data_IF_182940699782
#
_entry.id   IF_182940699782
#
_cell.length_a   1.000
_cell.length_b   1.000
_cell.length_c   1.000
_cell.angle_alpha   90.00
_cell.angle_beta   90.00
_cell.angle_gamma   90.00
#
_symmetry.space_group_name_H-M   'P 1'
#
loop_
_entity.id
_entity.type
_entity.pdbx_description
1 polymer ?
#
# COMPACT_ATOMS: atom_id res chain seq x y z
N UNK A 1 -26.54 -16.07 2.33
CA UNK A 1 -26.15 -15.34 0.79
C UNK A 1 -24.62 -14.92 1.07
N UNK A 2 -24.34 -14.95 -0.12
CA UNK A 2 -22.73 -14.34 -0.49
C UNK A 2 -23.58 -13.38 -1.27
N UNK A 3 -22.57 -12.13 -0.94
CA UNK A 3 -23.31 -10.68 -1.48
C UNK A 3 -23.52 -10.40 -3.10
N UNK A 4 -22.87 -11.45 -3.50
CA UNK A 4 -22.47 -11.35 -5.08
C UNK A 4 -24.47 -12.54 -5.60
N UNK A 5 -24.65 -13.40 -4.59
CA UNK A 5 -25.98 -13.40 -4.95
C UNK A 5 -27.16 -12.39 -4.81
N UNK A 6 -27.37 -11.39 -4.22
CA UNK A 6 -28.08 -10.48 -4.09
C UNK A 6 -27.60 -9.24 -5.46
N UNK A 7 -26.52 -8.88 -5.55
CA UNK A 7 -26.45 -8.38 -7.17
C UNK A 7 -27.48 -8.86 -8.31
N UNK A 8 -26.96 -10.86 -8.69
CA UNK A 8 -27.66 -11.27 -9.66
C UNK A 8 -29.42 -10.87 -9.24
N UNK A 9 -30.14 -11.32 -7.98
CA UNK A 9 -31.06 -11.26 -7.99
C UNK A 9 -31.92 -9.95 -8.16
N UNK A 10 -30.82 -8.98 -7.90
CA UNK A 10 -31.41 -7.49 -8.26
C UNK A 10 -31.18 -7.41 -9.58
N UNK A 11 -30.31 -7.77 -10.14
CA UNK A 11 -30.27 -7.81 -11.59
C UNK A 11 -31.65 -8.56 -12.55
N UNK A 12 -31.82 -9.12 -12.25
CA UNK A 12 -33.21 -10.39 -12.93
C UNK A 12 -34.24 -9.38 -12.46
N UNK A 13 -34.44 -8.93 -11.48
CA UNK A 13 -35.70 -8.21 -10.65
C UNK A 13 -35.85 -6.80 -11.94
N UNK A 14 -34.55 -6.30 -12.03
CA UNK A 14 -34.65 -5.03 -12.70
C UNK A 14 -35.37 -5.40 -14.63
N UNK A 15 -34.69 -6.58 -14.62
CA UNK A 15 -34.86 -7.15 -15.95
C UNK A 15 -36.52 -7.43 -16.38
N UNK A 16 -37.11 -8.00 -15.18
CA UNK A 16 -38.61 -8.08 -15.10
C UNK A 16 -39.59 -6.94 -14.93
N UNK A 17 -39.00 -5.51 -14.12
CA UNK A 17 -39.53 -4.41 -14.61
C UNK A 17 -39.27 -3.95 -15.40
N UNK A 18 -38.23 -4.06 -16.30
CA UNK A 18 -38.22 -3.20 -17.52
C UNK A 18 -39.58 -3.74 -19.00
N UNK A 19 -39.99 -5.01 -18.55
CA UNK A 19 -40.58 -6.11 -19.64
C UNK A 19 -42.16 -5.52 -19.58
N UNK A 20 -42.72 -4.95 -18.00
CA UNK A 20 -43.84 -4.98 -17.44
C UNK A 20 -43.51 -3.68 -17.99
N UNK A 21 -42.90 -2.81 -17.59
CA UNK A 21 -43.13 -0.81 -17.98
C UNK A 21 -43.09 -1.00 -19.44
N UNK A 22 -42.33 -1.23 -20.54
CA UNK A 22 -42.37 -1.83 -21.82
C UNK A 22 -43.59 -2.16 -22.16
N UNK A 23 -44.21 -3.28 -21.95
CA UNK A 23 -45.38 -3.84 -22.04
C UNK A 23 -46.76 -2.66 -21.46
N UNK A 24 -46.64 -2.04 -20.17
CA UNK A 24 -47.48 -1.01 -19.93
C UNK A 24 -47.88 0.09 -20.99
N UNK A 25 -46.51 0.65 -21.38
CA UNK A 25 -46.30 1.61 -22.33
C UNK A 25 -47.20 1.33 -23.62
N UNK A 26 -46.35 0.15 -24.21
CA UNK A 26 -47.02 -0.38 -25.52
C UNK A 26 -48.87 -0.86 -25.55
N UNK A 27 -49.50 -0.44 -24.49
CA UNK A 27 -50.92 -0.78 -24.33
C UNK A 27 -51.47 0.64 -24.30
N UNK A 28 -50.71 1.52 -24.21
CA UNK A 28 -51.40 3.02 -23.53
C UNK A 28 -51.11 3.56 -25.00
N UNK A 29 -50.26 3.51 -26.06
CA UNK A 29 -49.91 4.06 -27.00
C UNK A 29 -50.55 4.05 -28.08
N UNK A 30 -51.40 2.62 -28.06
CA UNK A 30 -52.27 2.53 -29.36
C UNK A 30 -53.31 2.56 -29.52
N UNK A 31 -54.70 3.36 -28.19
CA UNK A 31 -55.74 3.40 -28.09
C UNK A 31 -55.44 5.20 -27.66
N UNK A 32 -56.24 6.10 -28.79
CA UNK A 32 -56.56 7.41 -28.36
C UNK A 32 -58.23 7.13 -27.50
N UNK A 33 -58.12 7.55 -26.20
CA UNK A 33 -59.07 7.35 -25.58
C UNK A 33 -59.52 8.68 -25.56
N UNK A 34 -61.05 8.78 -26.19
CA UNK A 34 -62.12 9.45 -25.80
C UNK A 34 -62.90 9.12 -24.80
N UNK A 35 -62.20 9.74 -23.56
CA UNK A 35 -62.98 9.65 -22.57
C UNK A 35 -64.41 10.41 -22.45
N UNK A 36 -65.51 9.79 -22.75
CA UNK A 36 -66.85 11.14 -22.08
C UNK A 36 -67.23 10.63 -20.97
N UNK A 37 -67.45 11.62 -19.91
CA UNK A 37 -67.27 11.66 -18.55
C UNK A 37 -68.58 11.52 -17.58
N UNK A 38 -68.62 10.55 -16.72
CA UNK A 38 -70.00 10.54 -16.07
C UNK A 38 -69.42 10.64 -14.76
N UNK A 39 -69.86 11.31 -13.54
CA UNK A 39 -69.36 11.34 -12.18
C UNK A 39 -68.52 10.48 -11.67
N UNK A 40 -68.30 9.62 -12.20
CA UNK A 40 -67.37 8.71 -11.57
C UNK A 40 -66.03 8.68 -12.11
N UNK A 41 -65.71 9.52 -13.18
CA UNK A 41 -64.56 9.60 -14.50
C UNK A 41 -63.73 10.49 -12.82
N UNK A 42 -63.90 11.34 -12.30
CA UNK A 42 -63.59 11.93 -11.77
C UNK A 42 -62.31 11.46 -10.71
N UNK A 43 -63.26 10.52 -9.31
CA UNK A 43 -62.13 9.55 -9.07
C UNK A 43 -61.58 8.55 -9.81
N UNK A 44 -61.93 8.41 -11.06
CA UNK A 44 -60.64 7.65 -11.45
C UNK A 44 -59.72 8.04 -12.24
N UNK A 45 -59.88 9.32 -12.60
CA UNK A 45 -58.93 10.02 -13.20
C UNK A 45 -58.21 10.73 -12.20
N UNK A 46 -58.22 10.70 -10.66
CA UNK A 46 -57.63 11.16 -9.35
C UNK A 46 -56.77 9.84 -9.72
N UNK A 47 -57.38 8.30 -9.50
CA UNK A 47 -56.78 7.30 -9.10
C UNK A 47 -55.34 7.17 -10.19
N UNK A 48 -55.93 7.42 -11.63
CA UNK A 48 -55.09 7.40 -12.82
C UNK A 48 -53.68 8.02 -12.61
N UNK A 49 -54.19 9.57 -11.91
CA UNK A 49 -53.11 10.69 -11.96
C UNK A 49 -52.12 9.93 -10.88
N UNK A 50 -52.62 9.53 -9.72
CA UNK A 50 -51.50 8.73 -8.50
C UNK A 50 -51.01 7.85 -9.30
N UNK A 51 -51.69 6.86 -9.60
CA UNK A 51 -50.76 5.67 -9.83
C UNK A 51 -49.31 5.98 -11.08
N UNK A 52 -49.81 6.82 -12.25
CA UNK A 52 -48.91 7.61 -12.87
C UNK A 52 -47.71 8.55 -12.41
N UNK A 53 -47.92 9.30 -11.00
CA UNK A 53 -47.19 10.11 -10.42
C UNK A 53 -46.02 8.91 -9.49
N UNK A 54 -46.65 8.33 -9.11
CA UNK A 54 -46.04 6.99 -8.29
C UNK A 54 -45.13 6.18 -9.06
N UNK A 55 -45.29 5.59 -10.72
CA UNK A 55 -44.67 4.95 -12.01
C UNK A 55 -43.27 6.14 -12.17
N UNK A 56 -43.80 7.56 -11.89
CA UNK A 56 -42.50 8.08 -12.18
C UNK A 56 -41.57 8.26 -11.15
N UNK A 57 -42.02 8.26 -9.71
CA UNK A 57 -41.25 8.05 -8.65
C UNK A 57 -40.56 7.00 -8.76
N UNK A 58 -40.78 5.47 -9.16
CA UNK A 58 -40.16 4.36 -9.15
C UNK A 58 -39.22 4.67 -10.21
N UNK A 59 -39.29 5.06 -11.59
CA UNK A 59 -38.20 5.52 -12.52
C UNK A 59 -37.38 6.56 -12.31
N UNK A 60 -37.69 7.51 -11.25
CA UNK A 60 -36.75 7.71 -10.81
C UNK A 60 -35.36 7.44 -9.74
N UNK A 61 -36.04 6.64 -8.78
CA UNK A 61 -35.50 5.72 -8.09
C UNK A 61 -35.06 4.72 -8.66
N UNK A 62 -35.07 4.53 -9.42
CA UNK A 62 -34.41 3.06 -10.29
C UNK A 62 -32.77 3.93 -10.68
N UNK A 63 -32.70 5.03 -11.30
CA UNK A 63 -31.73 5.91 -12.10
C UNK A 63 -30.84 6.05 -10.33
N UNK A 64 -31.51 6.61 -9.34
CA UNK A 64 -30.21 6.93 -8.27
C UNK A 64 -30.24 6.03 -7.79
N UNK A 65 -30.64 4.62 -7.94
CA UNK A 65 -30.05 3.10 -7.28
C UNK A 65 -28.73 2.45 -8.18
N UNK A 66 -28.89 2.74 -9.83
CA UNK A 66 -27.99 2.55 -10.72
C UNK A 66 -26.81 3.42 -10.05
N UNK A 67 -26.93 4.86 -9.85
CA UNK A 67 -25.60 5.51 -9.40
C UNK A 67 -25.00 5.04 -8.14
N UNK A 68 -26.25 4.44 -7.42
CA UNK A 68 -25.24 4.09 -5.40
C UNK A 68 -24.80 2.96 -6.19
N UNK A 69 -25.24 1.56 -7.12
CA UNK A 69 -24.53 0.59 -7.55
C UNK A 69 -23.26 0.77 -8.15
N UNK A 70 -23.20 1.84 -9.06
CA UNK A 70 -22.18 2.17 -9.57
C UNK A 70 -20.80 2.69 -8.49
N UNK A 71 -21.32 3.59 -7.80
CA UNK A 71 -20.54 4.04 -6.61
C UNK A 71 -19.71 3.10 -6.08
N UNK A 72 -20.66 2.37 -5.41
CA UNK A 72 -20.67 0.98 -4.56
C UNK A 72 -19.62 -0.05 -5.58
N UNK A 73 -19.52 -0.03 -6.71
CA UNK A 73 -18.89 -0.73 -7.40
C UNK A 73 -17.08 0.17 -7.55
N UNK A 74 -16.82 1.18 -7.27
CA UNK A 74 -15.89 1.96 -7.98
C UNK A 74 -15.41 2.33 -6.17
N UNK A 75 -15.84 1.88 -5.14
CA UNK A 75 -15.44 2.30 -3.38
C UNK A 75 -15.33 0.59 -3.58
N UNK A 76 -15.28 -0.75 -3.84
CA UNK A 76 -14.73 -1.52 -3.98
C UNK A 76 -13.91 -1.98 -4.36
N UNK A 77 -13.63 -1.69 -5.47
CA UNK A 77 -12.35 -1.33 -6.15
C UNK A 77 -11.52 -0.33 -5.73
N UNK A 78 -11.67 1.11 -5.20
CA UNK A 78 -10.62 1.71 -4.40
C UNK A 78 -10.23 0.99 -3.01
N UNK A 79 -10.83 0.35 -2.16
CA UNK A 79 -10.67 -0.80 -0.88
C UNK A 79 -9.90 -1.71 -1.57
N UNK A 80 -9.93 -2.66 -2.52
CA UNK A 80 -9.07 -3.21 -2.79
C UNK A 80 -7.74 -3.19 -3.12
N UNK A 81 -7.74 -2.22 -3.84
CA UNK A 81 -6.13 -1.27 -4.52
C UNK A 81 -5.50 -0.52 -3.33
N UNK A 82 -6.34 -0.22 -2.04
CA UNK A 82 -5.83 0.37 -1.01
C UNK A 82 -5.36 -0.98 0.01
N UNK A 83 -6.18 -2.06 0.30
CA UNK A 83 -5.42 -3.18 0.69
C UNK A 83 -4.07 -3.60 0.09
N UNK A 84 -4.08 -3.48 -1.02
CA UNK A 84 -2.75 -3.85 -2.13
C UNK A 84 -1.73 -3.20 -1.98
N UNK A 85 -2.20 -1.66 -1.91
CA UNK A 85 -0.72 -0.62 -1.26
C UNK A 85 -0.42 -1.19 0.16
N UNK A 86 -1.13 -0.95 0.79
CA UNK A 86 -1.18 -1.55 2.65
C UNK A 86 0.17 -2.79 2.62
N UNK A 87 -0.64 -3.97 1.80
CA UNK A 87 0.25 -5.17 1.77
C UNK A 87 1.78 -4.68 1.06
N UNK A 88 1.97 -3.98 0.20
CA UNK A 88 3.17 -3.74 -0.38
C UNK A 88 4.04 -2.52 0.68
N UNK A 89 3.42 -2.03 0.92
CA UNK A 89 4.02 -0.89 2.12
C UNK A 89 4.72 -1.69 3.39
N UNK A 90 4.10 -2.80 3.82
CA UNK A 90 4.35 -3.67 4.79
C UNK A 90 5.46 -4.87 4.26
N UNK A 91 5.92 -5.24 3.05
CA UNK A 91 6.95 -6.12 2.63
C UNK A 91 7.98 -4.70 2.58
N UNK A 92 7.66 -3.61 2.25
CA UNK A 92 8.74 -2.70 1.94
C UNK A 92 9.43 -2.54 3.61
N UNK A 93 8.49 -2.23 4.36
CA UNK A 93 8.75 -2.15 6.06
C UNK A 93 10.14 -3.01 6.26
N UNK A 94 9.26 -4.08 6.47
CA UNK A 94 10.27 -5.07 6.47
C UNK A 94 11.72 -5.54 5.98
N UNK A 95 11.31 -5.41 5.02
CA UNK A 95 12.97 -5.73 4.15
C UNK A 95 13.66 -4.03 4.73
N UNK A 96 13.06 -2.98 4.77
CA UNK A 96 13.95 -1.83 5.70
C UNK A 96 14.83 -2.18 6.83
N UNK A 97 13.53 -2.35 7.98
CA UNK A 97 13.89 -3.44 9.12
C UNK A 97 15.03 -4.78 8.85
N UNK A 98 15.04 -5.49 7.93
CA UNK A 98 16.05 -6.46 8.10
C UNK A 98 17.52 -5.85 7.13
N UNK A 99 17.65 -4.59 6.51
CA UNK A 99 18.42 -3.65 6.30
C UNK A 99 19.43 -3.00 7.65
N UNK A 100 18.36 -2.51 8.32
CA UNK A 100 18.45 -1.90 9.53
C UNK A 100 19.05 -2.73 10.42
N UNK A 101 18.89 -4.30 10.83
CA UNK A 101 19.42 -4.91 11.55
C UNK A 101 20.91 -5.45 11.34
N UNK A 102 20.89 -5.54 9.97
CA UNK A 102 21.99 -6.48 9.37
C UNK A 102 23.24 -5.10 9.69
N UNK A 103 22.90 -3.94 9.14
CA UNK A 103 23.49 -2.46 9.12
C UNK A 103 23.96 -2.58 11.24
N UNK A 104 22.95 -2.90 11.54
CA UNK A 104 23.13 -3.10 13.13
C UNK A 104 24.51 -4.37 14.00
N UNK A 105 23.77 -5.36 13.38
CA UNK A 105 24.86 -6.33 13.67
C UNK A 105 27.12 -6.06 12.87
N UNK A 106 26.94 -5.42 11.73
CA UNK A 106 27.88 -5.41 11.02
C UNK A 106 28.76 -4.35 11.56
N UNK A 107 28.14 -3.27 12.16
CA UNK A 107 28.63 -2.01 13.19
C UNK A 107 29.13 -2.62 14.28
N UNK A 108 28.46 -3.40 15.48
CA UNK A 108 29.10 -4.09 16.41
C UNK A 108 30.33 -5.02 16.09
N UNK A 109 30.32 -5.49 15.17
CA UNK A 109 31.15 -6.69 14.82
C UNK A 109 32.76 -5.81 14.65
N UNK A 110 32.29 -4.50 13.74
CA UNK A 110 33.79 -3.48 14.02
C UNK A 110 33.71 -2.60 15.05
N UNK A 111 33.22 -2.39 15.82
CA UNK A 111 33.84 -1.84 17.00
C UNK A 111 34.35 -2.40 17.87
N UNK A 112 34.31 -4.01 17.71
CA UNK A 112 34.95 -5.09 18.35
C UNK A 112 36.46 -4.78 18.06
N UNK A 113 36.16 -5.11 16.27
CA UNK A 113 37.37 -5.10 15.88
C UNK A 113 38.29 -3.89 16.18
N UNK A 114 37.80 -2.65 15.88
CA UNK A 114 38.66 -1.27 16.01
C UNK A 114 38.68 -1.66 17.39
N UNK A 115 38.48 -1.92 18.84
CA UNK A 115 39.14 -1.62 19.87
C UNK A 115 40.11 -2.82 20.09
N UNK A 116 40.30 -4.35 19.23
CA UNK A 116 40.97 -5.36 19.12
C UNK A 116 42.61 -4.42 18.45
N UNK A 117 42.24 -3.70 17.47
CA UNK A 117 42.95 -3.21 16.71
C UNK A 117 43.86 -1.98 17.29
N UNK A 118 43.43 -1.24 18.13
CA UNK A 118 43.57 -0.27 19.41
C UNK A 118 44.25 -0.77 20.32
N UNK A 119 44.18 -1.90 20.86
CA UNK A 119 44.67 -2.59 21.71
C UNK A 119 46.36 -3.29 20.87
N UNK A 120 46.39 -4.07 20.13
CA UNK A 120 47.21 -3.98 19.65
C UNK A 120 48.64 -2.78 19.18
N UNK A 121 47.77 -1.87 18.52
CA UNK A 121 48.37 -0.89 18.12
C UNK A 121 49.38 -0.35 20.02
N UNK A 122 48.41 -0.67 21.08
CA UNK A 122 48.89 0.37 22.19
C UNK A 122 49.83 -0.55 22.90
N UNK A 123 49.80 -2.26 22.18
CA UNK A 123 50.59 -3.15 22.79
C UNK A 123 52.19 -2.55 22.15
N UNK A 124 52.09 -2.57 20.35
CA UNK A 124 53.09 -1.98 19.80
C UNK A 124 53.39 -0.62 20.25
N UNK A 125 52.98 0.33 20.34
CA UNK A 125 53.19 1.71 20.84
C UNK A 125 54.37 1.34 22.30
N UNK A 126 54.17 0.78 23.40
CA UNK A 126 54.62 0.35 24.04
C UNK A 126 55.75 0.10 24.05
N UNK A 127 56.10 -1.25 23.36
CA UNK A 127 57.44 -2.07 23.09
C UNK A 127 58.49 -1.07 22.25
N UNK A 128 57.57 -0.17 21.39
CA UNK A 128 58.31 1.29 20.55
C UNK A 128 58.90 1.97 21.62
N UNK A 129 58.36 2.19 22.41
CA UNK A 129 58.96 3.43 23.66
C UNK A 129 59.65 2.71 24.67
N UNK A 130 59.39 1.49 24.88
CA UNK A 130 60.74 0.63 25.71
C UNK A 130 61.95 0.35 25.00
N UNK A 131 62.02 0.02 23.80
CA UNK A 131 62.94 0.00 23.16
C UNK A 131 63.95 1.44 23.10
N UNK A 132 65.55 0.80 23.43
CA UNK A 132 66.72 1.97 23.61
C UNK A 132 66.35 2.19 21.77
N UNK A 133 67.23 3.17 21.51
CA UNK A 133 67.61 3.60 19.81
C UNK A 133 69.02 4.43 19.79
N UNK A 134 69.79 3.59 20.53
CA UNK A 134 70.92 4.35 21.07
C UNK A 134 72.26 2.99 19.67
N UNK A 135 71.52 1.93 19.67
CA UNK A 135 72.56 0.95 18.43
C UNK A 135 71.54 1.51 17.35
N UNK A 136 72.29 1.15 15.51
CA UNK A 136 71.61 1.13 14.12
C UNK A 136 70.54 -0.19 14.81
N UNK A 137 70.69 -1.17 14.84
CA UNK A 137 70.31 -2.41 15.06
C UNK A 137 68.86 -2.00 15.48
N UNK A 138 69.21 -1.33 16.81
CA UNK A 138 67.76 -1.21 17.35
C UNK A 138 66.79 0.22 16.72
N UNK A 139 67.49 0.94 15.79
CA UNK A 139 67.03 1.83 15.66
C UNK A 139 66.12 1.43 14.39
N UNK A 140 66.75 0.34 13.43
CA UNK A 140 66.11 -0.45 12.78
C UNK A 140 65.09 -1.39 13.26
N UNK A 141 65.14 -2.17 14.51
CA UNK A 141 63.62 -2.67 14.92
C UNK A 141 62.62 -1.17 15.42
N UNK A 142 62.80 -0.48 16.24
CA UNK A 142 62.45 0.39 16.22
C UNK A 142 61.11 1.09 14.97
N UNK A 143 62.13 1.21 13.72
CA UNK A 143 61.31 1.50 12.40
C UNK A 143 60.31 0.72 11.98
N UNK A 144 60.76 -0.54 12.00
CA UNK A 144 60.30 -1.81 11.72
C UNK A 144 58.26 -1.50 12.37
N UNK A 145 58.84 -1.87 13.58
CA UNK A 145 57.30 -1.75 14.36
C UNK A 145 56.23 -0.17 13.97
N UNK A 146 57.38 0.43 13.81
CA UNK A 146 55.99 1.70 13.14
C UNK A 146 55.26 1.67 12.00
N UNK A 147 56.11 1.30 11.00
CA UNK A 147 55.89 0.96 9.91
C UNK A 147 54.94 -0.91 9.52
N UNK A 148 54.71 -1.89 11.09
CA UNK A 148 53.27 -2.52 11.56
C UNK A 148 52.89 -1.35 12.27
N UNK A 149 52.71 -0.48 12.52
CA UNK A 149 51.53 0.44 12.81
C UNK A 149 50.82 0.93 12.25
N UNK A 150 51.83 1.51 10.84
CA UNK A 150 51.09 1.96 9.73
C UNK A 150 50.60 1.18 8.96
N UNK A 151 50.56 -0.05 8.66
CA UNK A 151 50.11 -0.77 8.27
C UNK A 151 48.50 -1.55 8.96
N UNK A 152 48.43 -1.54 10.33
CA UNK A 152 47.53 -1.89 10.70
C UNK A 152 46.59 -0.76 10.56
N UNK A 153 46.93 0.45 10.91
CA UNK A 153 45.77 1.69 10.81
C UNK A 153 45.51 1.21 9.00
N UNK A 154 46.35 1.22 8.02
CA UNK A 154 45.78 0.88 6.60
C UNK A 154 44.44 0.51 6.58
N UNK A 155 44.43 -0.66 7.21
CA UNK A 155 44.11 -1.96 7.41
C UNK A 155 42.27 -1.60 7.92
N UNK A 156 42.88 -0.77 8.77
CA UNK A 156 41.48 -0.45 9.51
C UNK A 156 40.80 0.92 9.04
N UNK A 157 41.17 1.88 8.22
CA UNK A 157 41.05 2.48 7.47
C UNK A 157 40.34 2.01 6.39
N UNK A 158 40.83 1.12 5.46
CA UNK A 158 40.65 0.49 4.36
C UNK A 158 38.53 -0.43 4.53
N UNK A 159 39.02 -1.06 5.85
CA UNK A 159 37.70 -1.85 7.01
C UNK A 159 36.56 -0.52 6.63
N UNK A 160 36.84 0.63 7.36
CA UNK A 160 36.25 1.76 7.74
C UNK A 160 35.77 2.69 6.19
N UNK A 161 36.28 2.34 5.13
CA UNK A 161 36.24 3.07 4.17
C UNK A 161 35.12 2.20 3.29
N UNK A 162 35.53 0.66 3.34
CA UNK A 162 34.41 -0.37 2.92
C UNK A 162 33.02 -0.09 3.18
N UNK A 163 32.45 0.64 4.75
CA UNK A 163 31.13 1.11 4.67
C UNK A 163 30.68 1.71 4.81
N UNK A 164 31.34 3.21 4.44
CA UNK A 164 30.58 4.51 3.67
C UNK A 164 30.32 4.39 2.66
N UNK A 165 30.73 3.22 2.00
CA UNK A 165 30.65 2.78 0.13
C UNK A 165 29.32 1.96 0.17
N UNK A 166 29.21 1.09 1.06
CA UNK A 166 28.66 0.02 1.12
C UNK A 166 27.31 0.17 1.23
#
# INVERSE_FOLDING_TARGET
MKEEELFEIADDYLDELQENVRSISSAVEGKGVKIKVAPEGEKRREKLESLVSAARQLYDSRDDIKEILYIAKALREADAQANRIALELQREIAAVEMRRERLREFSQRLKELIEVYKEQLNAVMKIVNALPAETQEQFARKLALIDRCNALLSELSRAVMKLLTA
#
